data_IF_807444674411
#
_entry.id   IF_807444674411
#
_cell.length_a   1.000
_cell.length_b   1.000
_cell.length_c   1.000
_cell.angle_alpha   90.00
_cell.angle_beta   90.00
_cell.angle_gamma   90.00
#
_symmetry.space_group_name_H-M   'P 1'
#
loop_
_entity.id
_entity.type
_entity.pdbx_description
1 polymer ?
#
# COMPACT_ATOMS: atom_id res chain seq x y z
N UNK A 1 34.75 -26.14 -7.54
CA UNK A 1 33.60 -26.59 -8.74
C UNK A 1 33.49 -24.81 -9.56
N UNK A 2 34.12 -24.80 -10.60
CA UNK A 2 34.08 -23.94 -11.58
C UNK A 2 32.88 -24.03 -12.27
N UNK A 3 32.02 -22.98 -12.53
CA UNK A 3 30.81 -22.42 -13.54
C UNK A 3 31.17 -22.01 -14.43
N UNK A 4 30.41 -21.97 -15.23
CA UNK A 4 30.66 -21.23 -16.53
C UNK A 4 30.36 -19.82 -16.87
N UNK A 5 29.16 -19.64 -15.99
CA UNK A 5 27.97 -18.56 -16.08
C UNK A 5 28.30 -18.04 -14.75
N UNK A 6 28.60 -16.97 -14.25
CA UNK A 6 28.19 -16.30 -13.30
C UNK A 6 26.83 -16.58 -12.31
N UNK A 7 25.76 -16.84 -13.27
CA UNK A 7 24.15 -16.75 -13.28
C UNK A 7 24.06 -18.33 -12.66
N UNK A 8 25.01 -19.47 -13.26
CA UNK A 8 24.79 -20.82 -12.59
C UNK A 8 25.26 -20.66 -11.19
N UNK A 9 26.36 -20.29 -10.93
CA UNK A 9 27.24 -20.09 -9.50
C UNK A 9 26.50 -19.27 -8.75
N UNK A 10 25.39 -18.27 -8.99
CA UNK A 10 24.21 -17.37 -7.88
C UNK A 10 23.41 -18.51 -7.89
N UNK A 11 22.88 -19.00 -9.24
CA UNK A 11 21.74 -19.81 -8.48
C UNK A 11 21.82 -20.78 -7.53
N UNK A 12 23.14 -21.39 -7.70
CA UNK A 12 23.90 -23.02 -6.84
C UNK A 12 23.82 -21.84 -5.98
N UNK A 13 24.72 -21.15 -5.55
CA UNK A 13 24.90 -20.30 -3.82
C UNK A 13 23.41 -20.12 -3.53
N UNK A 14 22.74 -19.74 -4.26
CA UNK A 14 21.23 -18.95 -3.51
C UNK A 14 20.05 -20.47 -3.18
N UNK A 15 20.53 -21.61 -3.82
CA UNK A 15 20.08 -22.64 -3.64
C UNK A 15 20.76 -23.26 -2.54
N UNK A 16 21.57 -23.46 -2.33
CA UNK A 16 22.06 -23.96 -1.14
C UNK A 16 22.21 -23.13 0.62
N UNK A 17 21.89 -22.20 0.21
CA UNK A 17 21.69 -21.07 1.13
C UNK A 17 20.35 -20.83 1.73
N UNK A 18 18.96 -20.93 0.75
CA UNK A 18 18.21 -21.20 1.10
C UNK A 18 17.59 -22.89 1.77
N UNK A 19 17.93 -23.61 1.20
CA UNK A 19 18.28 -25.12 1.94
C UNK A 19 18.59 -25.34 3.20
N UNK A 20 20.27 -24.66 3.33
CA UNK A 20 20.70 -24.58 4.71
C UNK A 20 19.78 -24.00 5.86
N UNK A 21 19.69 -22.97 5.60
CA UNK A 21 18.40 -21.77 6.09
C UNK A 21 16.76 -22.30 6.47
N UNK A 22 16.23 -23.42 5.47
CA UNK A 22 15.55 -23.89 5.83
C UNK A 22 15.45 -25.20 6.45
N UNK A 23 15.72 -26.15 6.49
CA UNK A 23 16.80 -27.14 7.07
C UNK A 23 17.07 -26.75 8.44
N UNK A 24 16.98 -25.23 9.16
CA UNK A 24 17.48 -25.15 10.86
C UNK A 24 16.27 -24.77 10.84
N UNK A 25 15.31 -24.03 10.03
CA UNK A 25 14.07 -23.28 10.56
C UNK A 25 13.19 -23.15 9.14
N UNK A 26 12.00 -24.39 8.95
CA UNK A 26 11.47 -24.36 7.91
C UNK A 26 10.46 -22.73 7.03
N UNK A 27 9.89 -22.08 8.50
CA UNK A 27 9.66 -20.84 8.25
C UNK A 27 10.11 -19.73 8.00
N UNK A 28 11.49 -19.73 7.56
CA UNK A 28 12.60 -18.63 7.62
C UNK A 28 12.34 -17.69 6.54
N UNK A 29 12.37 -16.29 7.46
CA UNK A 29 11.88 -15.32 6.17
C UNK A 29 13.25 -14.54 5.84
N UNK A 30 13.51 -14.77 4.67
CA UNK A 30 13.85 -14.81 3.65
C UNK A 30 14.22 -13.38 2.61
N UNK A 31 14.75 -12.37 3.07
CA UNK A 31 14.45 -11.00 2.49
C UNK A 31 15.09 -10.91 1.02
N UNK A 32 14.99 -10.49 -0.04
CA UNK A 32 15.60 -9.70 -0.97
C UNK A 32 15.08 -8.35 -1.07
N UNK A 33 15.81 -7.53 -1.75
CA UNK A 33 15.41 -6.51 -2.16
C UNK A 33 16.52 -5.42 -3.16
N UNK A 34 16.45 -4.37 -3.43
CA UNK A 34 16.99 -3.40 -4.53
C UNK A 34 16.57 -4.03 -6.03
N UNK A 35 17.80 -4.16 -7.09
CA UNK A 35 17.47 -4.54 -8.11
C UNK A 35 17.73 -6.04 -8.45
N UNK A 36 17.81 -6.42 -7.37
CA UNK A 36 17.87 -8.05 -7.81
C UNK A 36 16.82 -8.86 -7.15
N UNK A 37 15.58 -7.96 -7.68
CA UNK A 37 13.99 -8.49 -7.66
C UNK A 37 13.42 -8.61 -9.14
N UNK A 38 13.50 -9.73 -9.52
CA UNK A 38 12.83 -10.41 -10.57
C UNK A 38 11.80 -11.57 -10.48
N UNK A 39 11.16 -12.64 -11.37
CA UNK A 39 10.53 -13.36 -11.15
C UNK A 39 11.32 -14.90 -10.43
N UNK A 40 12.73 -14.73 -10.88
CA UNK A 40 13.48 -15.86 -10.48
C UNK A 40 13.47 -15.88 -9.13
N UNK A 41 14.06 -14.89 -8.64
CA UNK A 41 14.28 -14.59 -7.40
C UNK A 41 13.43 -15.43 -6.40
N UNK A 42 12.30 -15.35 -6.24
CA UNK A 42 11.03 -15.88 -5.57
C UNK A 42 11.08 -17.40 -5.51
N UNK A 43 12.22 -17.90 -6.43
CA UNK A 43 12.64 -18.74 -6.20
C UNK A 43 13.31 -19.25 -4.50
N UNK A 44 13.92 -18.11 -4.14
CA UNK A 44 15.60 -17.95 -3.07
C UNK A 44 14.69 -17.76 -1.90
N UNK A 45 13.37 -16.42 -2.10
CA UNK A 45 13.17 -15.97 -0.56
C UNK A 45 11.79 -15.64 -0.72
N UNK A 46 11.18 -14.96 0.43
CA UNK A 46 9.77 -15.18 0.99
C UNK A 46 9.45 -13.49 1.39
N UNK A 47 10.31 -12.76 0.84
CA UNK A 47 9.42 -11.49 1.28
C UNK A 47 11.08 -10.43 0.80
N UNK A 48 9.63 -9.38 -0.08
CA UNK A 48 10.67 -8.49 -0.65
C UNK A 48 10.55 -6.90 -0.28
N UNK A 49 11.74 -6.32 -0.18
CA UNK A 49 11.79 -4.95 0.18
C UNK A 49 12.03 -3.93 -1.26
N UNK A 50 11.28 -3.03 -0.56
CA UNK A 50 11.24 -1.77 -2.10
C UNK A 50 12.64 -1.15 -1.78
N UNK A 51 13.62 -0.98 -2.85
CA UNK A 51 14.81 0.01 -3.18
C UNK A 51 14.60 0.95 -1.78
N UNK A 52 16.70 1.03 -1.84
CA UNK A 52 16.62 2.21 -0.80
C UNK A 52 16.27 3.29 -0.77
N UNK A 53 15.05 4.04 -0.85
CA UNK A 53 14.01 5.19 -0.65
C UNK A 53 13.36 5.75 1.01
N UNK A 54 14.37 6.13 1.85
CA UNK A 54 13.78 6.49 2.91
C UNK A 54 13.27 7.71 3.27
N UNK A 55 11.71 7.79 3.66
CA UNK A 55 10.97 9.25 3.88
C UNK A 55 10.50 9.33 2.50
N UNK A 56 10.90 9.00 1.22
CA UNK A 56 10.29 8.94 -0.55
C UNK A 56 9.30 8.09 -0.81
N UNK A 57 7.99 8.42 -0.24
CA UNK A 57 6.65 8.27 -0.36
C UNK A 57 6.21 8.09 -1.69
N UNK A 58 6.76 8.81 -2.33
CA UNK A 58 6.62 8.21 -4.22
C UNK A 58 7.30 6.92 -4.78
N UNK A 59 8.80 6.89 -4.50
CA UNK A 59 9.85 6.04 -4.77
C UNK A 59 9.44 4.48 -4.04
N UNK A 60 8.91 4.82 -2.69
CA UNK A 60 7.93 3.60 -1.71
C UNK A 60 6.73 3.46 -2.81
N UNK A 61 5.91 4.14 -3.33
CA UNK A 61 4.30 3.59 -3.78
C UNK A 61 5.23 2.94 -4.93
N UNK A 62 5.70 3.02 -6.19
CA UNK A 62 5.97 3.08 -7.39
C UNK A 62 6.86 1.64 -7.20
N UNK A 63 7.74 1.40 -6.46
CA UNK A 63 8.47 0.43 -6.11
C UNK A 63 7.99 -1.11 -5.41
N UNK A 64 6.76 -0.27 -4.57
CA UNK A 64 5.90 -1.55 -4.02
C UNK A 64 4.68 -1.97 -5.15
N UNK A 65 3.90 -1.00 -5.98
CA UNK A 65 3.90 -1.43 -6.89
C UNK A 65 4.01 -2.58 -7.91
N UNK A 66 4.92 -2.33 -8.29
CA UNK A 66 6.31 -2.89 -9.23
C UNK A 66 6.46 -4.07 -8.68
N UNK A 67 6.64 -4.15 -7.16
CA UNK A 67 7.16 -5.48 -6.72
C UNK A 67 5.72 -6.64 -6.27
N UNK A 68 4.85 -5.60 -5.93
CA UNK A 68 3.59 -6.11 -6.24
C UNK A 68 2.82 -7.30 -7.47
N UNK A 69 3.13 -6.87 -8.80
CA UNK A 69 2.88 -6.73 -10.12
C UNK A 69 3.89 -8.08 -10.30
N UNK A 70 4.91 -8.04 -9.69
CA UNK A 70 5.89 -9.34 -10.27
C UNK A 70 5.86 -10.77 -9.27
N UNK A 71 5.86 -9.87 -8.07
CA UNK A 71 6.27 -10.73 -7.04
C UNK A 71 4.85 -11.89 -6.58
N UNK A 72 3.89 -11.51 -7.23
CA UNK A 72 2.77 -12.38 -7.02
C UNK A 72 2.04 -12.72 -5.23
N UNK A 73 2.14 -13.69 -4.81
CA UNK A 73 1.95 -13.70 -3.13
C UNK A 73 2.75 -13.82 -2.57
N UNK A 74 4.25 -13.13 -2.83
CA UNK A 74 5.30 -13.05 -2.13
C UNK A 74 4.98 -11.82 -1.34
N UNK A 75 5.19 -11.92 0.15
CA UNK A 75 5.34 -10.57 1.02
C UNK A 75 6.19 -9.18 0.51
N UNK A 76 5.31 -8.38 0.13
CA UNK A 76 6.58 -7.06 0.23
C UNK A 76 6.14 -6.05 0.93
N UNK A 77 7.35 -5.38 1.55
CA UNK A 77 7.44 -3.97 2.02
C UNK A 77 7.89 -2.86 1.94
N UNK A 78 7.58 -2.33 2.37
CA UNK A 78 8.16 -0.64 2.00
C UNK A 78 10.12 -0.76 2.29
N UNK A 79 10.02 0.60 2.38
CA UNK A 79 11.47 1.15 2.18
C UNK A 79 11.12 1.40 4.10
N UNK A 80 12.00 2.36 4.44
CA UNK A 80 11.53 2.79 5.63
C UNK A 80 10.45 4.56 5.92
N UNK A 81 9.36 4.18 6.30
CA UNK A 81 8.48 5.44 6.41
C UNK A 81 9.22 6.05 7.43
N UNK A 82 9.37 7.48 7.28
CA UNK A 82 10.06 8.27 7.88
C UNK A 82 9.04 9.81 8.10
N UNK A 83 9.01 10.72 8.98
CA UNK A 83 8.88 11.74 8.98
C UNK A 83 8.78 12.99 10.14
N UNK A 84 9.14 13.95 9.41
CA UNK A 84 9.65 15.30 11.29
C UNK A 84 8.55 14.92 12.46
N UNK A 85 8.33 15.18 13.24
CA UNK A 85 7.57 15.41 14.38
C UNK A 85 7.01 16.49 14.35
N UNK A 86 7.22 17.45 13.68
CA UNK A 86 6.78 18.90 13.28
C UNK A 86 5.91 18.64 12.15
N UNK A 87 5.90 17.87 11.00
CA UNK A 87 5.13 17.61 9.50
C UNK A 87 3.52 17.53 9.93
N UNK A 88 2.69 17.95 9.54
CA UNK A 88 1.13 17.47 9.36
C UNK A 88 1.06 16.14 9.75
N UNK A 89 0.07 16.18 10.33
CA UNK A 89 -0.56 14.40 10.84
C UNK A 89 -1.25 13.82 9.47
N UNK A 90 -1.31 14.84 8.04
CA UNK A 90 -2.25 14.33 7.23
C UNK A 90 -0.86 13.51 6.35
N UNK A 91 0.31 14.44 6.49
CA UNK A 91 1.67 14.29 5.72
C UNK A 91 2.29 12.95 5.94
N UNK A 92 2.17 12.66 7.11
CA UNK A 92 2.76 11.90 8.03
C UNK A 92 1.75 10.79 8.02
N UNK A 93 0.47 10.84 7.77
CA UNK A 93 -0.74 9.48 7.40
C UNK A 93 -0.29 9.48 5.46
N UNK A 94 -0.46 10.38 4.40
CA UNK A 94 0.28 9.70 3.39
C UNK A 94 1.23 9.20 3.01
N UNK A 95 2.47 8.94 3.76
CA UNK A 95 3.75 8.13 4.36
C UNK A 95 2.85 6.61 4.08
N UNK A 96 2.07 6.47 5.17
CA UNK A 96 1.25 4.96 5.14
C UNK A 96 0.60 4.92 3.60
N UNK A 97 -0.26 5.59 3.72
CA UNK A 97 -1.27 5.53 2.51
C UNK A 97 -0.40 4.89 1.18
N UNK A 98 0.71 5.50 0.63
CA UNK A 98 1.55 5.27 -0.18
C UNK A 98 1.85 3.71 -0.22
N UNK A 99 2.22 2.90 0.46
CA UNK A 99 2.24 1.53 0.56
C UNK A 99 1.38 1.17 1.49
N UNK A 100 0.14 1.20 1.38
CA UNK A 100 -0.91 0.94 1.68
C UNK A 100 -1.19 -0.74 1.04
N UNK A 101 -0.56 -1.05 0.04
CA UNK A 101 -0.99 -2.85 -0.33
C UNK A 101 0.33 -3.28 -0.22
N UNK A 102 1.22 -2.60 0.70
CA UNK A 102 2.27 -3.51 1.13
C UNK A 102 2.34 -3.82 3.20
N UNK A 103 3.85 -4.36 3.32
CA UNK A 103 3.67 -3.95 4.81
C UNK A 103 4.93 -2.91 5.28
N UNK A 104 4.14 -1.69 6.08
CA UNK A 104 4.69 -0.94 6.40
C UNK A 104 6.11 -0.75 7.14
N UNK A 105 7.41 -0.80 6.74
CA UNK A 105 8.32 -0.29 7.56
C UNK A 105 8.19 1.18 8.18
N UNK A 106 7.66 1.37 9.28
CA UNK A 106 7.61 2.40 10.11
C UNK A 106 9.00 2.39 10.99
N UNK A 107 9.36 3.88 11.03
CA UNK A 107 10.62 4.03 11.05
C UNK A 107 11.02 5.55 11.77
N UNK A 108 10.12 5.77 12.30
CA UNK A 108 9.95 6.87 13.10
C UNK A 108 9.49 6.40 14.74
N UNK A 109 10.39 7.21 15.11
CA UNK A 109 10.28 6.94 16.84
C UNK A 109 9.00 7.36 17.77
N UNK A 110 8.15 6.33 18.12
CA UNK A 110 7.19 6.67 18.49
C UNK A 110 6.84 7.45 19.82
N UNK A 111 8.14 7.26 20.76
CA UNK A 111 8.21 8.45 21.81
C UNK A 111 8.67 9.93 21.50
N UNK A 112 8.97 10.00 20.08
CA UNK A 112 9.14 11.29 19.96
C UNK A 112 8.27 12.18 19.19
N UNK A 113 6.96 11.45 18.48
CA UNK A 113 6.27 12.00 17.44
C UNK A 113 5.18 12.25 18.45
N UNK A 114 4.39 13.53 18.09
CA UNK A 114 3.24 14.16 18.89
C UNK A 114 2.51 12.77 18.69
N UNK A 115 0.76 13.19 19.91
CA UNK A 115 0.23 12.36 19.99
C UNK A 115 -0.87 12.05 18.80
N UNK A 116 -1.02 13.15 18.13
CA UNK A 116 -1.68 13.18 16.79
C UNK A 116 -1.28 12.18 15.67
N UNK A 117 0.04 11.89 15.73
CA UNK A 117 0.96 11.08 14.90
C UNK A 117 0.65 9.42 15.10
N UNK A 118 0.57 9.59 16.63
CA UNK A 118 0.53 8.09 17.15
C UNK A 118 -0.59 7.55 17.09
N UNK A 119 -1.84 8.25 17.12
CA UNK A 119 -3.41 8.27 17.16
C UNK A 119 -3.83 7.69 15.76
N UNK A 120 -3.03 8.53 14.69
CA UNK A 120 -3.03 8.15 12.98
C UNK A 120 -2.40 6.70 12.82
N UNK A 121 -1.14 6.62 13.60
CA UNK A 121 -0.53 5.00 13.27
C UNK A 121 -1.62 4.30 14.10
N UNK A 122 -2.06 3.97 15.10
CA UNK A 122 -2.53 3.21 15.92
C UNK A 122 -3.99 2.78 15.11
N UNK A 123 -4.76 4.11 14.60
CA UNK A 123 -5.70 3.81 13.33
C UNK A 123 -5.38 3.08 12.18
N UNK A 124 -4.48 3.54 11.45
CA UNK A 124 -4.32 3.05 10.19
C UNK A 124 -3.75 1.51 9.99
N UNK A 125 -2.99 0.98 11.38
CA UNK A 125 -2.46 -0.13 11.74
C UNK A 125 -3.48 -1.20 12.08
N UNK A 126 -4.39 -0.56 13.05
CA UNK A 126 -5.82 -1.65 13.17
C UNK A 126 -6.63 -1.89 11.85
N UNK A 127 -6.73 -0.59 11.32
CA UNK A 127 -7.45 -0.70 9.66
C UNK A 127 -6.91 -1.45 8.68
N UNK A 128 -5.86 -1.55 8.37
CA UNK A 128 -4.90 -2.05 7.72
C UNK A 128 -4.93 -3.51 7.62
N UNK A 129 -5.03 -4.08 9.33
CA UNK A 129 -4.90 -5.36 9.70
C UNK A 129 -6.36 -5.99 9.47
N UNK A 130 -7.48 -4.90 9.58
CA UNK A 130 -8.71 -5.50 9.21
C UNK A 130 -8.91 -5.78 7.98
N UNK A 131 -8.28 -5.11 7.33
CA UNK A 131 -8.18 -5.01 5.53
C UNK A 131 -7.14 -5.75 5.07
N UNK A 132 -6.43 -6.64 5.90
CA UNK A 132 -5.34 -7.71 5.44
C UNK A 132 -5.82 -8.33 4.13
N UNK A 133 -6.92 -9.09 3.95
CA UNK A 133 -7.51 -9.79 2.74
C UNK A 133 -7.78 -9.34 1.43
N UNK A 134 -7.91 -7.87 2.00
CA UNK A 134 -8.28 -7.09 0.23
C UNK A 134 -6.72 -6.53 0.04
N UNK A 135 -6.04 -5.70 1.04
CA UNK A 135 -4.78 -5.75 0.68
C UNK A 135 -3.94 -6.57 0.16
N UNK A 136 -3.99 -7.65 0.50
CA UNK A 136 -3.07 -8.87 -0.13
C UNK A 136 -3.47 -9.14 -1.51
N UNK A 137 -4.75 -9.20 -2.07
CA UNK A 137 -5.10 -9.48 -2.91
C UNK A 137 -4.78 -8.88 -4.12
N UNK A 138 -4.55 -9.56 -5.25
CA UNK A 138 -3.97 -8.44 -6.80
C UNK A 138 -4.54 -7.46 -7.28
N UNK A 139 -3.31 -6.76 -7.24
CA UNK A 139 -3.47 -5.42 -7.84
C UNK A 139 -3.75 -5.06 -8.78
N UNK A 140 -5.05 -3.84 -9.12
CA UNK A 140 -4.91 -3.23 -9.81
C UNK A 140 -4.25 -2.02 -10.77
N UNK A 141 -3.03 -1.83 -10.72
CA UNK A 141 -2.69 -0.02 -10.79
C UNK A 141 -2.70 -0.27 -11.97
N UNK A 142 -2.90 1.36 -12.59
CA UNK A 142 -3.14 1.57 -14.52
C UNK A 142 -1.91 2.77 -13.90
N UNK A 143 -1.56 2.94 -15.54
CA UNK A 143 -0.76 4.38 -15.93
C UNK A 143 0.51 4.46 -15.26
N UNK A 144 1.28 3.15 -15.51
CA UNK A 144 2.93 3.39 -14.79
C UNK A 144 3.51 4.55 -15.59
N UNK A 145 3.13 5.02 -16.64
CA UNK A 145 3.61 6.83 -16.63
C UNK A 145 3.48 7.75 -16.14
N UNK A 146 1.97 7.54 -15.38
CA UNK A 146 2.01 8.76 -14.07
C UNK A 146 1.99 8.21 -12.99
N UNK A 147 2.93 7.46 -12.62
CA UNK A 147 3.43 6.68 -11.49
C UNK A 147 2.23 6.23 -10.97
N UNK A 148 1.24 5.21 -11.25
CA UNK A 148 0.66 4.72 -10.56
C UNK A 148 -0.93 5.64 -9.76
N UNK A 149 -1.88 6.33 -10.43
CA UNK A 149 -2.20 7.61 -9.73
C UNK A 149 -3.54 6.93 -8.78
N UNK A 150 -4.08 6.03 -8.80
CA UNK A 150 -4.64 5.15 -8.63
C UNK A 150 -4.42 3.60 -8.29
N UNK A 151 -4.41 3.13 -7.45
CA UNK A 151 -3.97 1.66 -7.44
C UNK A 151 -5.56 0.89 -6.15
N UNK A 152 -6.15 0.11 -6.81
CA UNK A 152 -6.66 -0.90 -6.06
C UNK A 152 -6.90 -2.19 -5.83
N UNK A 153 -7.25 -2.72 -5.29
CA UNK A 153 -7.19 -4.36 -4.60
C UNK A 153 -8.70 -4.59 -4.19
N UNK A 154 -9.45 -5.94 -4.65
CA UNK A 154 -10.33 -6.20 -4.21
C UNK A 154 -10.45 -8.09 -3.74
N UNK A 155 -11.13 -8.49 -2.79
CA UNK A 155 -11.43 -9.33 -2.35
C UNK A 155 -13.38 -9.27 -1.71
N UNK A 156 -13.58 -10.56 -2.27
CA UNK A 156 -15.15 -10.69 -2.44
C UNK A 156 -15.78 -9.18 -2.79
N UNK A 157 -16.82 -9.17 -1.54
CA UNK A 157 -17.53 -7.61 -1.74
C UNK A 157 -16.62 -6.55 -1.56
N UNK A 158 -15.92 -6.74 -1.21
CA UNK A 158 -14.77 -5.49 -0.56
C UNK A 158 -13.64 -5.13 -1.31
N UNK A 159 -13.80 -3.84 -1.57
CA UNK A 159 -12.46 -3.06 -2.39
C UNK A 159 -11.76 -2.11 -1.67
N UNK A 160 -10.60 -2.05 -1.71
CA UNK A 160 -9.83 -0.63 -1.36
C UNK A 160 -9.44 0.06 -2.66
N UNK A 161 -9.15 1.17 -2.31
CA UNK A 161 -8.66 2.68 -3.59
C UNK A 161 -7.80 3.22 -2.52
N UNK A 162 -6.80 3.55 -3.36
CA UNK A 162 -5.54 4.66 -3.18
C UNK A 162 -5.92 5.40 -3.78
N UNK A 163 -6.09 7.02 -4.06
CA UNK A 163 -6.34 8.04 -5.17
C UNK A 163 -4.80 8.95 -4.46
N UNK A 164 -4.16 9.05 -5.19
CA UNK A 164 -2.46 9.83 -5.16
C UNK A 164 -2.66 11.11 -6.09
N UNK A 165 -3.47 11.16 -6.87
CA UNK A 165 -3.56 12.58 -7.83
C UNK A 165 -4.92 12.69 -7.86
N UNK A 166 -5.00 14.04 -7.39
CA UNK A 166 -6.50 14.64 -7.41
C UNK A 166 -7.15 15.14 -8.88
N UNK A 167 -6.19 14.59 -9.63
CA UNK A 167 -6.94 15.08 -10.98
C UNK A 167 -7.48 13.71 -11.65
N UNK A 168 -7.67 12.80 -10.90
CA UNK A 168 -7.74 11.62 -10.93
C UNK A 168 -9.87 10.89 -10.39
N UNK A 169 -10.31 10.79 -11.27
CA UNK A 169 -11.97 10.15 -11.34
C UNK A 169 -11.77 8.62 -10.98
N UNK A 170 -11.75 8.60 -9.75
CA UNK A 170 -12.24 7.39 -8.83
C UNK A 170 -13.56 6.61 -9.15
N UNK A 171 -13.15 5.69 -9.93
CA UNK A 171 -14.07 4.69 -10.98
C UNK A 171 -14.77 4.13 -9.70
N UNK A 172 -15.96 3.89 -9.00
CA UNK A 172 -16.60 2.66 -8.31
C UNK A 172 -17.05 1.47 -8.80
N UNK A 173 -16.57 0.36 -8.42
CA UNK A 173 -16.82 -0.92 -8.73
C UNK A 173 -18.61 -1.56 -8.66
N UNK A 174 -19.33 -2.46 -8.67
CA UNK A 174 -19.98 -3.52 -8.13
C UNK A 174 -19.87 -3.80 -7.05
N UNK A 175 -18.47 -3.75 -6.01
CA UNK A 175 -18.31 -3.46 -4.51
C UNK A 175 -19.63 -3.46 -3.70
N UNK A 176 -20.08 -4.16 -2.92
CA UNK A 176 -20.84 -3.82 -1.76
C UNK A 176 -20.26 -2.96 -1.12
N UNK A 177 -18.93 -3.30 -0.37
CA UNK A 177 -18.44 -1.83 0.31
C UNK A 177 -17.18 -1.62 -0.36
N UNK A 178 -16.60 -0.74 -0.68
CA UNK A 178 -15.71 0.17 -0.79
C UNK A 178 -14.66 1.74 0.04
N UNK A 179 -13.45 1.05 0.36
CA UNK A 179 -12.50 1.95 0.63
C UNK A 179 -12.19 2.63 -0.05
N UNK A 180 -12.22 3.90 -0.16
CA UNK A 180 -11.36 5.35 -0.89
C UNK A 180 -10.74 6.15 0.13
N UNK A 181 -9.47 6.14 -0.25
CA UNK A 181 -8.31 6.68 0.61
C UNK A 181 -7.95 7.61 -0.50
N UNK A 182 -7.57 9.12 0.46
CA UNK A 182 -7.31 10.03 -0.10
C UNK A 182 -5.54 10.47 0.44
N UNK A 183 -4.72 10.22 -0.85
CA UNK A 183 -3.22 10.21 -0.59
C UNK A 183 -2.73 11.23 -1.22
N UNK A 184 -3.74 12.25 -2.08
CA UNK A 184 -3.75 13.26 -2.28
C UNK A 184 -3.53 14.76 -1.10
N UNK A 185 -3.47 15.49 -2.18
CA UNK A 185 -3.54 16.85 -0.70
C UNK A 185 -4.39 17.71 -0.99
N UNK A 186 -5.89 17.80 -1.49
CA UNK A 186 -7.08 17.80 -1.64
C UNK A 186 -7.83 17.32 -0.81
N UNK A 187 -9.01 17.87 -0.28
CA UNK A 187 -10.50 17.21 0.26
C UNK A 187 -11.62 17.15 -0.34
N UNK A 188 -11.59 17.14 -1.41
CA UNK A 188 -12.37 16.43 -2.16
C UNK A 188 -11.75 15.65 -3.29
N UNK A 189 -12.62 14.28 -4.11
CA UNK A 189 -12.72 13.24 -4.87
C UNK A 189 -13.50 13.57 -5.61
N UNK A 190 -13.40 13.62 -6.79
CA UNK A 190 -14.35 13.08 -7.96
C UNK A 190 -14.84 11.48 -8.41
N UNK A 191 -15.87 11.58 -7.97
CA UNK A 191 -16.26 10.00 -8.14
C UNK A 191 -17.35 9.82 -9.18
N UNK A 192 -17.09 8.55 -9.77
CA UNK A 192 -18.02 7.94 -10.93
C UNK A 192 -18.65 6.35 -10.42
N UNK A 193 -19.87 6.38 -10.70
CA UNK A 193 -20.45 5.27 -10.51
C UNK A 193 -21.88 5.68 -10.38
N UNK A 194 -22.41 3.78 -9.63
CA UNK A 194 -23.90 3.83 -9.47
C UNK A 194 -23.92 5.16 -8.11
N UNK A 195 -25.45 5.20 -7.42
CA UNK A 195 -25.99 5.65 -6.45
C UNK A 195 -25.34 4.99 -4.99
N UNK A 196 -24.66 5.56 -4.39
CA UNK A 196 -24.44 5.20 -3.09
C UNK A 196 -24.05 5.91 -2.18
N UNK A 197 -23.93 5.31 -0.68
CA UNK A 197 -23.94 6.65 0.50
C UNK A 197 -22.47 5.95 0.94
N UNK A 198 -21.99 7.36 1.64
CA UNK A 198 -20.65 7.28 1.82
C UNK A 198 -20.80 8.20 3.37
N UNK A 199 -19.68 7.66 3.84
CA UNK A 199 -19.28 8.37 5.33
C UNK A 199 -17.96 8.44 5.24
N UNK A 200 -17.23 9.73 5.45
CA UNK A 200 -15.87 10.24 5.16
C UNK A 200 -15.32 10.00 6.96
N UNK A 201 -13.92 9.85 6.87
CA UNK A 201 -13.56 9.91 8.12
C UNK A 201 -11.47 10.18 8.32
N UNK A 202 -10.93 10.88 9.46
CA UNK A 202 -9.65 11.25 9.39
C UNK A 202 -9.08 10.32 9.12
N UNK A 203 -7.75 10.67 9.08
CA UNK A 203 -6.68 9.92 9.22
C UNK A 203 -6.66 9.50 10.83
N UNK A 204 -7.32 9.77 11.84
CA UNK A 204 -7.06 9.44 13.32
C UNK A 204 -8.75 8.11 13.29
N UNK A 205 -9.52 8.44 12.01
CA UNK A 205 -10.79 7.88 12.15
C UNK A 205 -11.72 8.05 12.76
N UNK A 206 -11.91 9.23 13.09
CA UNK A 206 -12.80 10.43 13.71
C UNK A 206 -13.69 10.28 12.04
N UNK A 207 -15.64 10.48 12.73
CA UNK A 207 -15.66 10.75 11.39
C UNK A 207 -16.01 12.02 10.99
N UNK A 208 -16.11 12.44 9.94
CA UNK A 208 -15.91 13.94 9.50
C UNK A 208 -17.16 14.35 8.27
N UNK A 209 -17.80 13.51 8.14
CA UNK A 209 -19.12 13.89 7.49
C UNK A 209 -19.75 12.27 6.85
N UNK A 210 -20.99 12.31 6.09
CA UNK A 210 -21.29 11.93 5.44
C UNK A 210 -22.95 12.26 3.88
N UNK A 211 -22.95 11.36 3.27
CA UNK A 211 -22.96 11.99 1.85
C UNK A 211 -23.69 10.91 0.95
N UNK A 212 -24.58 11.27 -0.30
CA UNK A 212 -24.52 10.54 -1.45
C UNK A 212 -24.15 10.88 -2.42
N UNK A 213 -24.05 9.76 -3.42
CA UNK A 213 -23.25 9.73 -4.38
C UNK A 213 -24.46 9.32 -5.67
N UNK A 214 -24.01 10.47 -6.57
CA UNK A 214 -25.07 10.66 -7.70
C UNK A 214 -24.59 10.90 -8.46
N UNK A 215 -25.40 9.68 -10.16
CA UNK A 215 -24.96 9.32 -11.22
C UNK A 215 -24.52 10.48 -12.12
N UNK A 216 -24.17 10.93 -12.86
CA UNK A 216 -22.65 9.60 -13.34
C UNK A 216 -21.56 10.47 -12.00
N UNK A 217 -21.63 11.52 -12.16
CA UNK A 217 -20.41 11.56 -11.01
C UNK A 217 -21.05 13.09 -10.23
N UNK A 218 -20.10 12.31 -9.05
CA UNK A 218 -20.26 12.93 -7.74
C UNK A 218 -18.90 13.61 -6.40
N UNK A 219 -18.93 14.93 -6.08
CA UNK A 219 -17.74 15.19 -5.17
C UNK A 219 -18.16 14.30 -4.12
N UNK A 220 -17.21 13.96 -3.63
CA UNK A 220 -17.12 13.42 -2.25
C UNK A 220 -16.20 14.14 -1.64
N UNK A 221 -16.75 14.53 -0.12
CA UNK A 221 -15.42 15.17 0.55
C UNK A 221 -15.34 14.40 1.88
N UNK A 222 -13.49 13.96 1.09
CA UNK A 222 -12.30 13.09 2.14
C UNK A 222 -11.58 13.89 2.40
N UNK A 223 -11.34 13.98 3.79
CA UNK A 223 -9.99 14.79 4.15
C UNK A 223 -8.46 14.08 3.88
N UNK A 224 -7.72 15.01 3.45
CA UNK A 224 -6.11 14.20 2.97
C UNK A 224 -6.20 13.79 3.50
N UNK A 225 -5.61 12.73 3.71
CA UNK A 225 -4.73 11.76 4.48
C UNK A 225 -5.51 10.77 5.28
N UNK A 226 -7.18 11.07 4.95
CA UNK A 226 -8.01 10.62 5.50
C UNK A 226 -8.86 9.48 4.41
N UNK A 227 -9.99 9.11 4.76
CA UNK A 227 -10.73 7.90 3.96
C UNK A 227 -12.39 8.05 4.20
N UNK A 228 -13.12 7.34 2.79
CA UNK A 228 -14.11 7.10 3.31
C UNK A 228 -14.51 5.84 2.78
N UNK A 229 -15.81 5.52 3.58
CA UNK A 229 -16.23 4.11 3.02
C UNK A 229 -17.37 4.07 2.65
N UNK A 230 -17.91 3.95 1.51
CA UNK A 230 -18.82 3.82 0.41
C UNK A 230 -19.95 2.34 0.25
N UNK A 231 -21.17 2.25 0.44
CA UNK A 231 -22.00 1.71 0.48
C UNK A 231 -22.89 1.79 -0.63
N UNK A 232 -22.51 0.62 -1.54
CA UNK A 232 -23.78 0.28 -2.87
C UNK A 232 -25.23 0.31 -2.26
N UNK A 233 -25.89 1.19 -3.43
CA UNK A 233 -27.28 0.83 -2.81
C UNK A 233 -28.31 -0.22 -3.90
#
# INVERSE_FOLDING_TARGET
MDYALVEEAVCRLLTDVREALTAIKPDILIEFRQNYIGPAIRGFGNMFRVTDCPADWLSNRVGMVDLRLLSGDTAVHSDMLMWHPDDSVQNAARQLLNVFFAVPQISVRPDRVPETHRAMLRHYLALMAQLQAVRMAPLRAESPHLLYPLVRARKDETEAIVCYDANQVVHLSDAVRTYVFNATGVEKLLMHGANASYTSYDCRGAETGKGMLAQPYSEACIPAGGYAVVISV
#
